data_IF_870950254194
#
_entry.id   IF_870950254194
#
_cell.length_a   1.000
_cell.length_b   1.000
_cell.length_c   1.000
_cell.angle_alpha   90.00
_cell.angle_beta   90.00
_cell.angle_gamma   90.00
#
_symmetry.space_group_name_H-M   'P 1'
#
loop_
_entity.id
_entity.type
_entity.pdbx_description
1 polymer ?
#
# COMPACT_ATOMS: atom_id res chain seq x y z
N UNK A 1 -53.93 28.23 36.74
CA UNK A 1 -52.86 28.17 35.96
C UNK A 1 -51.73 26.83 36.36
N UNK A 2 -52.10 26.39 36.89
CA UNK A 2 -50.85 25.22 37.31
C UNK A 2 -51.42 23.93 36.70
N UNK A 3 -52.28 23.36 36.04
CA UNK A 3 -52.42 22.50 35.40
C UNK A 3 -52.30 22.21 33.64
N UNK A 4 -51.46 23.33 33.41
CA UNK A 4 -51.57 23.33 32.00
C UNK A 4 -49.89 23.34 31.63
N UNK A 5 -48.95 23.51 32.87
CA UNK A 5 -47.78 23.18 33.15
C UNK A 5 -47.55 21.51 33.04
N UNK A 6 -48.92 20.93 33.29
CA UNK A 6 -47.98 19.60 33.78
C UNK A 6 -48.88 19.11 32.42
N UNK A 7 -49.31 19.14 31.58
CA UNK A 7 -49.88 18.99 30.34
C UNK A 7 -48.79 19.07 29.31
N UNK A 8 -47.96 19.83 29.30
CA UNK A 8 -47.61 20.61 28.18
C UNK A 8 -45.91 19.39 28.24
N UNK A 9 -45.34 19.66 29.94
CA UNK A 9 -44.38 18.32 30.18
C UNK A 9 -44.25 16.98 29.66
N UNK A 10 -45.65 15.86 29.90
CA UNK A 10 -45.81 14.61 29.61
C UNK A 10 -45.44 14.42 27.92
N UNK A 11 -46.02 15.11 27.13
CA UNK A 11 -46.15 15.25 25.47
C UNK A 11 -44.89 15.74 25.09
N UNK A 12 -44.17 16.66 25.75
CA UNK A 12 -42.62 16.63 25.05
C UNK A 12 -41.68 15.63 25.36
N UNK A 13 -41.69 14.98 26.94
CA UNK A 13 -41.09 13.83 26.92
C UNK A 13 -41.32 12.73 26.07
N UNK A 14 -42.33 12.25 25.64
CA UNK A 14 -42.31 11.65 24.85
C UNK A 14 -42.13 11.87 23.27
N UNK A 15 -42.04 13.06 23.33
CA UNK A 15 -40.95 13.67 21.83
C UNK A 15 -39.51 13.18 21.76
N UNK A 16 -38.79 13.84 22.92
CA UNK A 16 -37.69 14.11 23.64
C UNK A 16 -37.27 12.40 23.77
N UNK A 17 -37.83 11.39 24.13
CA UNK A 17 -37.42 10.29 23.90
C UNK A 17 -37.74 9.45 22.94
N UNK A 18 -38.41 9.61 21.93
CA UNK A 18 -38.31 9.09 20.69
C UNK A 18 -37.21 9.60 19.68
N UNK A 19 -36.92 10.83 19.86
CA UNK A 19 -35.87 11.74 19.58
C UNK A 19 -34.59 10.76 19.63
N UNK A 20 -34.50 10.99 21.41
CA UNK A 20 -33.03 9.50 21.69
C UNK A 20 -32.93 8.64 21.07
N UNK A 21 -34.37 7.44 20.98
CA UNK A 21 -34.44 6.16 20.62
C UNK A 21 -34.06 6.66 18.43
N UNK A 22 -34.42 7.43 18.09
CA UNK A 22 -33.80 7.87 16.64
C UNK A 22 -32.29 7.47 16.56
N UNK A 23 -31.60 8.54 17.36
CA UNK A 23 -30.47 9.25 17.54
C UNK A 23 -29.81 8.40 17.64
N UNK A 24 -29.74 6.89 18.69
CA UNK A 24 -29.19 5.75 18.98
C UNK A 24 -29.47 4.92 18.20
N UNK A 25 -30.47 4.71 17.55
CA UNK A 25 -30.50 3.82 15.74
C UNK A 25 -29.54 4.14 15.13
N UNK A 26 -29.51 5.50 14.68
CA UNK A 26 -28.50 5.92 13.49
C UNK A 26 -27.28 5.83 14.10
N UNK A 27 -27.40 5.92 15.37
CA UNK A 27 -25.26 6.39 15.55
C UNK A 27 -25.12 4.17 15.56
N UNK A 28 -25.91 3.57 16.17
CA UNK A 28 -25.87 1.69 16.15
C UNK A 28 -26.03 1.61 14.56
N UNK A 29 -26.85 1.95 13.72
CA UNK A 29 -26.98 1.48 12.52
C UNK A 29 -25.33 2.04 11.73
N UNK A 30 -25.00 3.25 11.94
CA UNK A 30 -23.39 3.52 11.38
C UNK A 30 -22.47 3.23 11.89
N UNK A 31 -22.62 3.15 13.55
CA UNK A 31 -21.18 1.99 13.84
C UNK A 31 -21.41 0.83 13.30
N UNK A 32 -22.23 0.57 13.14
CA UNK A 32 -22.23 -1.47 12.73
C UNK A 32 -22.41 -1.44 11.09
N UNK A 33 -22.70 -0.38 10.09
CA UNK A 33 -22.05 -0.32 8.90
C UNK A 33 -20.44 0.03 8.63
N UNK A 34 -20.17 1.20 9.18
CA UNK A 34 -18.44 1.19 9.55
C UNK A 34 -17.86 0.23 9.88
N UNK A 35 -18.13 -1.25 11.13
CA UNK A 35 -17.44 -1.90 11.60
C UNK A 35 -17.34 -3.16 10.55
N UNK A 36 -18.48 -3.12 9.98
CA UNK A 36 -18.76 -4.39 8.27
C UNK A 36 -18.08 -3.76 7.42
N UNK A 37 -17.97 -2.68 6.88
CA UNK A 37 -16.53 -1.92 6.18
C UNK A 37 -15.32 -2.41 6.27
N UNK A 38 -14.84 -1.78 7.90
CA UNK A 38 -13.74 -2.30 7.86
C UNK A 38 -13.03 -3.63 7.63
N UNK A 39 -13.90 -4.12 8.33
CA UNK A 39 -13.83 -5.99 8.34
C UNK A 39 -13.77 -6.19 7.19
N UNK A 40 -14.62 -5.93 6.29
CA UNK A 40 -14.81 -6.69 4.93
C UNK A 40 -13.38 -7.78 4.59
N UNK A 41 -13.97 -8.91 4.03
CA UNK A 41 -12.95 -9.72 3.77
C UNK A 41 -12.70 -9.41 2.37
N UNK A 42 -11.07 -9.35 1.89
CA UNK A 42 -10.42 -9.40 0.61
C UNK A 42 -11.04 -10.54 -0.14
N UNK A 43 -10.76 -11.03 -0.87
CA UNK A 43 -11.57 -12.38 -1.56
C UNK A 43 -9.82 -12.45 -2.33
N UNK A 44 -8.97 -13.81 -1.41
CA UNK A 44 -7.57 -14.31 -2.53
C UNK A 44 -7.42 -15.16 -3.02
N UNK A 45 -7.41 -15.82 -4.47
CA UNK A 45 -7.39 -17.31 -4.67
C UNK A 45 -6.59 -17.65 -4.36
N UNK A 46 -5.00 -17.30 -4.21
CA UNK A 46 -3.85 -17.62 -4.06
C UNK A 46 -3.24 -17.65 -2.77
N UNK A 47 -2.82 -18.06 -1.90
CA UNK A 47 -1.70 -17.27 -1.05
C UNK A 47 -0.29 -16.48 -1.34
N UNK A 48 -0.30 -15.09 -1.17
CA UNK A 48 1.04 -14.91 -1.45
C UNK A 48 0.74 -14.03 -3.43
N UNK A 49 -0.17 -13.94 -3.21
CA UNK A 49 -0.84 -13.00 -4.25
C UNK A 49 -0.10 -11.19 -4.52
N UNK A 50 0.50 -11.35 -5.48
CA UNK A 50 0.92 -10.12 -5.15
C UNK A 50 -0.22 -8.63 -6.34
N UNK A 51 -0.25 -7.49 -5.41
CA UNK A 51 -1.67 -6.64 -6.27
C UNK A 51 -0.15 -5.73 -6.86
N UNK A 52 -0.57 -5.02 -8.07
CA UNK A 52 0.22 -3.92 -8.20
C UNK A 52 -1.03 -2.77 -8.51
N UNK A 53 -0.18 -1.54 -7.46
CA UNK A 53 -0.75 -0.52 -7.85
C UNK A 53 0.33 0.66 -8.99
N UNK A 54 0.27 1.01 -9.70
CA UNK A 54 1.03 1.72 -10.93
C UNK A 54 1.04 3.01 -10.47
N UNK A 55 1.99 3.79 -10.82
CA UNK A 55 2.12 5.31 -10.69
C UNK A 55 0.71 6.08 -11.72
N UNK A 56 0.62 6.94 -11.01
CA UNK A 56 -0.76 7.46 -11.07
C UNK A 56 -2.31 6.69 -11.57
N UNK A 57 -2.20 5.55 -10.73
CA UNK A 57 -3.31 5.01 -10.55
C UNK A 57 -4.46 5.43 -9.53
N UNK A 58 -5.41 6.08 -9.92
CA UNK A 58 -5.92 6.51 -8.90
C UNK A 58 -7.25 5.71 -8.52
N UNK A 59 -7.50 5.97 -6.88
CA UNK A 59 -8.53 5.00 -5.68
C UNK A 59 -9.67 4.39 -7.08
N UNK A 60 -9.94 4.77 -7.79
CA UNK A 60 -10.93 4.21 -8.66
C UNK A 60 -10.45 3.07 -9.79
N UNK A 61 -9.46 3.56 -10.29
CA UNK A 61 -8.30 2.58 -11.26
C UNK A 61 -7.79 1.33 -10.39
N UNK A 62 -7.60 1.74 -9.26
CA UNK A 62 -7.48 0.46 -8.07
C UNK A 62 -8.83 -0.71 -7.60
N UNK A 63 -9.83 0.37 -7.37
CA UNK A 63 -10.64 -0.45 -7.13
C UNK A 63 -11.27 -1.21 -8.08
N UNK A 64 -11.40 -0.69 -9.40
CA UNK A 64 -11.63 -2.18 -10.39
C UNK A 64 -10.76 -2.75 -10.40
N UNK A 65 -9.85 -2.45 -10.79
CA UNK A 65 -8.70 -3.88 -10.57
C UNK A 65 -8.79 -4.92 -9.73
N UNK A 66 -8.93 -4.30 -8.35
CA UNK A 66 -9.54 -5.20 -7.76
C UNK A 66 -10.82 -6.46 -7.99
N UNK A 67 -11.49 -5.41 -8.74
CA UNK A 67 -13.01 -6.50 -8.85
C UNK A 67 -12.96 -6.82 -9.91
N UNK A 68 -12.15 -6.74 -10.87
CA UNK A 68 -11.79 -7.09 -12.04
C UNK A 68 -10.99 -8.81 -12.00
N UNK A 69 -10.24 -8.79 -10.62
CA UNK A 69 -9.33 -10.21 -9.68
C UNK A 69 -10.44 -10.94 -9.01
N UNK A 70 -11.79 -10.30 -9.48
CA UNK A 70 -12.80 -10.63 -8.49
C UNK A 70 -12.45 -11.26 -6.35
N UNK A 71 -10.97 -10.10 -6.33
CA UNK A 71 -11.24 -9.84 -4.89
C UNK A 71 -12.02 -8.98 -4.25
N UNK A 72 -12.99 -7.89 -5.22
CA UNK A 72 -13.80 -7.19 -4.43
C UNK A 72 -15.25 -7.12 -5.16
N UNK A 73 -16.32 -7.63 -4.36
CA UNK A 73 -17.30 -7.51 -5.79
C UNK A 73 -17.84 -5.99 -6.33
N UNK A 74 -17.46 -5.06 -5.80
CA UNK A 74 -18.28 -3.88 -6.26
C UNK A 74 -16.40 -3.14 -6.21
N UNK A 75 -16.59 -2.16 -6.93
CA UNK A 75 -15.64 -1.43 -7.11
C UNK A 75 -16.16 0.09 -6.44
N UNK A 76 -17.07 -0.05 -5.59
CA UNK A 76 -17.58 1.29 -4.53
C UNK A 76 -17.15 1.20 -3.58
N UNK A 77 -17.07 -0.37 -3.18
CA UNK A 77 -16.46 -0.85 -1.78
C UNK A 77 -14.96 0.02 -1.15
N UNK A 78 -14.25 0.13 -1.44
CA UNK A 78 -12.68 0.93 -1.71
C UNK A 78 -12.85 2.07 -1.53
N UNK A 79 -13.39 2.87 -2.76
CA UNK A 79 -14.18 3.97 -3.16
C UNK A 79 -14.57 4.72 -2.04
N UNK A 80 -15.72 4.33 -1.77
CA UNK A 80 -16.46 4.76 -0.10
C UNK A 80 -15.62 4.39 0.82
N UNK A 81 -14.99 3.65 1.37
CA UNK A 81 -13.99 3.24 2.71
C UNK A 81 -13.13 3.93 2.41
N UNK A 82 -12.02 4.53 1.37
CA UNK A 82 -10.62 5.18 0.99
C UNK A 82 -11.45 6.91 1.68
N UNK A 83 -12.94 7.36 0.76
CA UNK A 83 -13.11 8.36 1.26
C UNK A 83 -13.54 8.74 2.74
N UNK A 84 -14.18 8.27 3.08
CA UNK A 84 -14.44 8.46 4.16
C UNK A 84 -13.65 8.39 5.87
N UNK A 85 -12.78 7.38 5.00
CA UNK A 85 -11.04 7.62 5.68
C UNK A 85 -10.11 9.56 5.27
N UNK A 86 -10.33 9.67 4.61
CA UNK A 86 -9.56 11.07 3.60
C UNK A 86 -8.55 10.77 3.05
N UNK A 87 -8.13 9.07 2.92
CA UNK A 87 -6.63 8.63 2.60
C UNK A 87 -6.40 8.38 1.06
N UNK A 88 -7.64 9.21 0.69
CA UNK A 88 -7.06 8.40 -1.22
C UNK A 88 -5.93 8.57 -1.67
N UNK A 89 -5.23 10.30 -1.40
CA UNK A 89 -4.29 10.80 -1.74
C UNK A 89 -3.04 10.20 -1.01
N UNK A 90 -2.85 9.31 -0.30
CA UNK A 90 -2.17 9.17 0.78
C UNK A 90 -1.66 7.65 0.06
N UNK A 91 -2.92 6.70 -0.99
CA UNK A 91 -2.10 5.39 -1.19
C UNK A 91 -0.89 5.36 -2.55
N UNK A 92 0.11 4.80 -1.98
CA UNK A 92 1.41 5.01 -2.49
C UNK A 92 1.38 3.62 -3.84
N UNK A 93 1.75 3.98 -4.88
CA UNK A 93 2.45 3.51 -5.75
C UNK A 93 3.26 1.58 -5.18
N UNK A 94 3.26 0.75 -6.05
CA UNK A 94 4.12 -0.15 -5.58
C UNK A 94 3.58 -1.70 -6.07
N UNK A 95 4.28 -2.76 -5.48
CA UNK A 95 3.52 -4.35 -5.40
C UNK A 95 3.12 -4.44 -3.67
N UNK A 96 2.00 -5.02 -2.98
CA UNK A 96 1.35 -5.01 -2.37
C UNK A 96 1.06 -7.09 -2.57
N UNK A 97 1.74 -7.45 -1.65
CA UNK A 97 1.41 -9.06 -0.96
C UNK A 97 0.39 -9.08 -0.43
N UNK A 98 -0.51 -9.50 -0.69
CA UNK A 98 -1.81 -10.06 -0.35
C UNK A 98 -1.76 -11.35 0.47
N UNK A 99 -2.34 -10.90 1.76
CA UNK A 99 -2.29 -12.27 2.72
C UNK A 99 -3.65 -12.95 2.55
N UNK A 100 -3.91 -14.28 2.55
CA UNK A 100 -5.42 -14.94 2.89
C UNK A 100 -6.00 -14.44 3.97
N UNK A 101 -7.70 -13.86 3.80
CA UNK A 101 -8.28 -13.13 4.79
C UNK A 101 -8.03 -11.93 5.26
N UNK A 102 -6.85 -10.98 4.60
CA UNK A 102 -6.84 -9.66 4.66
C UNK A 102 -8.24 -8.89 4.75
N UNK A 103 -8.00 -8.16 5.46
CA UNK A 103 -9.76 -7.42 5.20
C UNK A 103 -9.15 -6.14 4.94
N UNK A 104 -10.30 -5.27 4.32
CA UNK A 104 -10.31 -3.87 3.20
C UNK A 104 -9.53 -2.63 4.28
N UNK A 105 -9.56 -2.71 5.20
CA UNK A 105 -8.88 -1.91 6.16
C UNK A 105 -7.15 -1.97 6.50
N UNK A 106 -6.98 -3.61 6.52
CA UNK A 106 -5.47 -3.68 6.21
C UNK A 106 -5.02 -3.38 5.16
N UNK A 107 -5.68 -3.96 3.85
CA UNK A 107 -5.28 -3.67 2.64
C UNK A 107 -5.11 -2.06 2.39
N UNK A 108 -5.99 -1.36 2.71
CA UNK A 108 -5.86 0.53 2.92
C UNK A 108 -4.34 0.73 3.81
N UNK A 109 -4.80 0.10 4.82
CA UNK A 109 -3.34 0.53 5.54
C UNK A 109 -1.97 0.21 4.99
N UNK A 110 -2.24 -1.02 4.02
CA UNK A 110 -0.55 -1.51 3.62
C UNK A 110 -0.40 -0.36 2.46
N UNK A 111 -1.40 -0.28 1.80
CA UNK A 111 -1.43 0.67 0.61
C UNK A 111 -0.56 2.17 1.01
N UNK A 112 -1.25 3.00 2.22
CA UNK A 112 -1.07 4.48 2.35
C UNK A 112 0.13 4.18 3.68
N UNK A 113 0.30 2.90 4.07
CA UNK A 113 1.87 3.27 4.88
C UNK A 113 3.23 2.85 4.00
N UNK A 114 3.08 2.45 2.76
CA UNK A 114 3.58 1.97 2.05
C UNK A 114 4.43 0.43 2.37
N UNK A 115 4.02 -0.15 2.66
CA UNK A 115 4.05 -1.90 3.10
C UNK A 115 3.89 -2.47 2.16
N UNK A 116 5.51 -2.14 1.10
CA UNK A 116 5.35 -2.94 -0.42
C UNK A 116 6.29 -4.28 -0.13
N UNK A 117 5.78 -5.16 -1.22
CA UNK A 117 6.54 -6.03 -1.68
C UNK A 117 7.89 -5.98 -1.39
N UNK A 118 9.08 -6.49 -0.75
CA UNK A 118 10.38 -6.15 -0.92
C UNK A 118 11.21 -7.64 -1.91
N UNK A 119 11.92 -7.29 -2.74
CA UNK A 119 12.71 -8.06 -3.16
C UNK A 119 14.01 -7.93 -2.52
N UNK A 120 14.88 -9.09 -2.93
CA UNK A 120 16.45 -9.30 -2.14
C UNK A 120 17.59 -9.68 -3.70
N UNK A 121 18.23 -8.98 -3.68
CA UNK A 121 19.50 -9.25 -4.01
C UNK A 121 20.41 -9.27 -3.32
N UNK A 122 21.44 -10.50 -3.19
CA UNK A 122 22.79 -10.94 -2.47
C UNK A 122 23.98 -10.57 -3.10
N UNK A 123 24.74 -9.90 -3.10
CA UNK A 123 26.18 -9.82 -3.69
C UNK A 123 27.20 -10.28 -2.62
N UNK A 124 28.11 -11.23 -3.18
CA UNK A 124 28.49 -12.46 -2.26
C UNK A 124 30.29 -12.08 -2.18
N UNK A 125 30.69 -12.29 -1.02
CA UNK A 125 31.70 -12.02 -1.24
C UNK A 125 33.19 -12.79 -2.23
N UNK A 126 33.79 -11.24 -2.56
CA UNK A 126 34.62 -11.73 -3.64
C UNK A 126 33.73 -12.09 -4.91
N UNK A 127 32.99 -11.30 -4.90
CA UNK A 127 32.78 -11.14 -6.28
C UNK A 127 33.09 -10.13 -7.22
N UNK A 128 33.06 -10.17 -8.60
CA UNK A 128 33.62 -8.74 -8.90
C UNK A 128 32.44 -8.26 -9.63
N UNK A 129 32.60 -6.69 -10.38
CA UNK A 129 31.85 -5.38 -10.45
C UNK A 129 30.58 -6.33 -11.99
N UNK A 130 31.38 -7.30 -11.93
CA UNK A 130 30.14 -8.05 -13.48
C UNK A 130 29.79 -8.55 -13.28
N UNK A 131 30.50 -9.42 -12.19
CA UNK A 131 29.35 -10.94 -11.57
C UNK A 131 28.14 -9.88 -10.77
N UNK A 132 28.18 -9.13 -10.47
CA UNK A 132 26.97 -8.23 -9.31
C UNK A 132 26.00 -7.24 -10.42
N UNK A 133 26.87 -6.75 -11.61
CA UNK A 133 26.03 -6.24 -12.65
C UNK A 133 25.27 -7.10 -13.69
N UNK A 134 25.64 -8.86 -13.74
CA UNK A 134 25.11 -9.33 -13.98
C UNK A 134 23.78 -10.00 -13.12
N UNK A 135 24.15 -10.77 -12.03
CA UNK A 135 22.75 -10.23 -10.85
C UNK A 135 22.08 -9.40 -10.83
N UNK A 136 22.34 -7.80 -11.04
CA UNK A 136 21.44 -7.17 -10.89
C UNK A 136 20.34 -7.63 -12.72
N UNK A 137 21.38 -7.82 -13.98
CA UNK A 137 20.49 -7.69 -14.76
C UNK A 137 19.12 -8.84 -15.16
N UNK A 138 19.89 -9.86 -14.38
CA UNK A 138 18.96 -11.19 -14.34
C UNK A 138 17.27 -11.15 -14.09
N UNK A 139 17.61 -9.96 -12.93
CA UNK A 139 16.19 -9.67 -12.49
C UNK A 139 15.30 -9.21 -13.02
N UNK A 140 14.16 -9.19 -13.55
CA UNK A 140 13.31 -8.32 -14.18
C UNK A 140 12.53 -7.27 -13.35
N UNK A 141 12.64 -7.85 -11.93
CA UNK A 141 12.04 -6.77 -11.04
C UNK A 141 12.94 -4.90 -10.42
N UNK A 142 14.14 -5.38 -11.31
CA UNK A 142 14.84 -4.32 -11.40
C UNK A 142 14.69 -2.89 -12.71
N UNK A 143 14.67 -1.76 -12.27
CA UNK A 143 14.94 -1.05 -13.85
C UNK A 143 16.27 -0.56 -14.00
N UNK A 144 16.78 -1.21 -14.88
CA UNK A 144 18.47 -1.32 -15.58
C UNK A 144 18.52 -0.02 -16.14
N UNK A 145 19.07 1.12 -15.46
CA UNK A 145 19.46 2.33 -15.83
C UNK A 145 21.04 2.12 -16.47
N UNK A 146 21.95 1.36 -15.95
CA UNK A 146 23.26 1.24 -16.25
C UNK A 146 23.79 0.08 -17.41
N UNK A 147 22.75 -0.17 -17.67
CA UNK A 147 23.02 -2.16 -18.42
C UNK A 147 24.42 -1.94 -19.34
N UNK A 148 24.33 -0.65 -20.33
CA UNK A 148 25.81 -0.27 -21.03
C UNK A 148 26.74 0.63 -20.78
N UNK A 149 26.81 1.10 -19.39
CA UNK A 149 27.78 1.58 -18.82
C UNK A 149 29.12 0.95 -18.60
N UNK A 150 30.23 1.25 -18.96
CA UNK A 150 31.54 0.99 -18.19
C UNK A 150 31.67 1.08 -17.05
N UNK A 151 32.72 0.20 -16.58
CA UNK A 151 33.10 0.37 -15.09
C UNK A 151 33.62 1.53 -15.01
N UNK A 152 34.32 2.19 -15.02
CA UNK A 152 34.59 4.12 -15.02
C UNK A 152 33.37 5.26 -14.93
N UNK A 153 32.33 4.63 -15.81
CA UNK A 153 31.58 5.83 -15.97
C UNK A 153 30.35 5.08 -14.60
N UNK A 154 30.60 3.93 -14.43
CA UNK A 154 29.82 3.54 -13.02
C UNK A 154 30.30 4.22 -11.69
N UNK A 155 31.97 4.26 -11.61
CA UNK A 155 32.38 4.93 -11.00
C UNK A 155 31.59 6.21 -10.02
N UNK A 156 32.15 6.96 -11.74
CA UNK A 156 31.58 8.67 -11.49
C UNK A 156 30.22 8.40 -11.59
N UNK A 157 29.16 7.66 -11.23
CA UNK A 157 27.77 7.87 -11.44
C UNK A 157 27.65 7.19 -9.92
N UNK A 158 28.64 6.39 -9.02
CA UNK A 158 28.46 6.18 -7.72
C UNK A 158 28.97 7.55 -7.18
N UNK A 159 29.79 8.38 -7.55
CA UNK A 159 30.40 9.46 -7.13
C UNK A 159 31.74 9.12 -6.42
N UNK A 160 32.38 8.28 -6.78
CA UNK A 160 33.80 7.73 -6.44
C UNK A 160 34.91 7.95 -7.28
N UNK A 161 35.73 8.71 -6.44
CA UNK A 161 36.78 9.29 -7.31
C UNK A 161 37.75 8.52 -7.54
N UNK A 162 37.73 7.12 -8.53
CA UNK A 162 38.57 5.71 -9.09
C UNK A 162 38.33 5.82 -10.20
N UNK A 163 39.03 5.39 -10.96
CA UNK A 163 39.30 4.79 -12.81
C UNK A 163 37.73 3.52 -12.67
N UNK A 164 37.68 3.26 -12.16
CA UNK A 164 36.64 1.23 -11.36
C UNK A 164 35.95 1.66 -10.05
N UNK A 165 34.62 0.96 -10.56
CA UNK A 165 34.09 0.89 -9.16
C UNK A 165 34.47 -0.31 -9.10
N UNK A 166 34.87 -1.40 -8.97
CA UNK A 166 35.85 -2.92 -9.05
C UNK A 166 36.17 -2.60 -6.72
N UNK A 167 35.87 -3.54 -6.55
CA UNK A 167 36.19 -3.74 -5.55
C UNK A 167 35.35 -2.85 -4.31
N UNK A 168 34.45 -2.22 -4.87
CA UNK A 168 34.00 -0.73 -4.22
C UNK A 168 32.69 -1.15 -3.42
N UNK A 169 32.13 -2.50 -3.87
CA UNK A 169 30.73 -2.68 -3.28
C UNK A 169 30.70 -3.53 -2.17
N UNK A 170 30.04 -3.59 -1.25
CA UNK A 170 30.15 -4.08 -0.01
C UNK A 170 29.36 -5.16 -0.29
N UNK A 171 29.50 -6.72 0.19
CA UNK A 171 29.14 -8.03 0.23
C UNK A 171 27.97 -7.99 1.22
N UNK A 172 26.39 -7.92 0.67
CA UNK A 172 25.66 -8.46 1.61
C UNK A 172 24.03 -8.12 0.58
N UNK A 173 23.23 -8.58 1.71
CA UNK A 173 21.82 -8.85 1.10
C UNK A 173 21.20 -7.40 0.71
N UNK A 174 20.69 -6.84 -0.35
CA UNK A 174 20.16 -5.62 -0.12
C UNK A 174 18.63 -5.67 -0.81
N UNK A 175 17.52 -5.37 0.01
CA UNK A 175 16.51 -5.26 -0.38
C UNK A 175 15.60 -4.03 -1.35
N UNK A 176 14.92 -4.29 -2.01
CA UNK A 176 14.64 -3.35 -3.00
C UNK A 176 13.15 -3.52 -3.22
N UNK A 177 11.92 -2.88 -3.84
CA UNK A 177 10.77 -2.82 -4.40
C UNK A 177 10.96 -2.38 -5.81
N UNK A 178 10.06 -3.36 -6.43
CA UNK A 178 9.82 -3.18 -7.90
C UNK A 178 9.33 -1.69 -8.81
N UNK A 179 10.65 -1.92 -9.93
CA UNK A 179 11.07 -0.55 -10.27
C UNK A 179 12.04 0.58 -9.95
N UNK A 180 12.90 -0.54 -8.60
CA UNK A 180 14.31 0.29 -7.65
C UNK A 180 15.24 0.05 -8.88
N UNK A 181 15.97 1.31 -9.15
CA UNK A 181 17.15 1.06 -10.35
C UNK A 181 18.41 0.34 -9.76
N UNK A 182 19.00 -0.42 -10.80
CA UNK A 182 20.45 -0.72 -10.34
C UNK A 182 21.35 0.41 -9.65
N UNK A 183 21.34 1.10 -10.29
CA UNK A 183 22.33 2.36 -9.60
C UNK A 183 21.83 2.43 -8.63
N UNK A 184 20.82 2.76 -7.89
CA UNK A 184 20.40 3.21 -6.82
C UNK A 184 20.97 1.42 -5.73
N UNK A 185 20.45 0.58 -5.89
CA UNK A 185 20.91 -0.48 -5.40
C UNK A 185 22.54 -0.70 -5.34
N UNK A 186 23.57 0.06 -6.35
CA UNK A 186 24.73 0.01 -6.19
C UNK A 186 24.53 1.02 -5.30
N UNK A 187 24.31 2.48 -5.23
CA UNK A 187 24.98 3.31 -4.72
C UNK A 187 24.45 3.03 -2.75
N UNK A 188 23.63 1.85 -2.72
CA UNK A 188 23.63 1.42 -1.25
C UNK A 188 24.28 0.29 -1.12
N UNK A 189 24.66 0.03 -1.97
CA UNK A 189 26.45 -0.93 -1.79
C UNK A 189 27.51 -0.40 -1.81
N UNK A 190 27.75 0.85 -1.73
CA UNK A 190 28.97 1.52 -1.63
C UNK A 190 28.90 2.29 -0.06
#
# INVERSE_FOLDING_TARGET
MKNWIKKWSRQNWRRVYLGLILSSVLIITGYATWAALQNYPVKIESPGELFTVNRGDSVSTISSKLTAQGMLPHSGILKIYTKLLGVEKFIQEGEYLLTPQITLSELVKKMTNGDRHQYKVTFVEGWSLEQVLEELRSRSTIDHQIENYESGQIAKLLGLNVDSAEGMLFPDTYFYTRNTSDLEILKRAN
#
